data_IF_902164723819
#
_entry.id   IF_902164723819
#
_cell.length_a   1.000
_cell.length_b   1.000
_cell.length_c   1.000
_cell.angle_alpha   90.00
_cell.angle_beta   90.00
_cell.angle_gamma   90.00
#
_symmetry.space_group_name_H-M   'P 1'
#
loop_
_entity.id
_entity.type
_entity.pdbx_description
1 polymer ?
#
# COMPACT_ATOMS: atom_id res chain seq x y z
N UNK A 1 25.04 -21.84 9.61
CA UNK A 1 23.85 -22.14 8.31
C UNK A 1 23.57 -21.50 7.61
N UNK A 2 23.34 -21.43 6.31
CA UNK A 2 23.52 -20.84 5.13
C UNK A 2 22.09 -20.31 5.14
N UNK A 3 21.79 -19.13 5.12
CA UNK A 3 20.07 -18.83 5.46
C UNK A 3 19.85 -18.31 3.89
N UNK A 4 20.17 -18.29 2.89
CA UNK A 4 19.88 -18.32 1.58
C UNK A 4 21.13 -19.41 0.49
N UNK A 5 19.95 -19.53 -0.50
CA UNK A 5 21.75 -20.26 -1.50
C UNK A 5 20.85 -18.96 -2.79
N UNK A 6 22.05 -18.82 -3.43
CA UNK A 6 21.92 -18.22 -4.91
C UNK A 6 22.31 -19.25 -5.93
N UNK A 7 21.27 -19.65 -6.90
CA UNK A 7 21.82 -20.27 -8.17
C UNK A 7 22.07 -19.22 -8.97
N UNK A 8 23.58 -19.24 -9.59
CA UNK A 8 23.56 -18.09 -11.12
C UNK A 8 22.83 -18.42 -12.19
N UNK A 9 22.76 -19.83 -12.79
CA UNK A 9 22.77 -20.75 -13.66
C UNK A 9 20.88 -19.83 -13.65
N UNK A 10 20.22 -20.57 -12.68
CA UNK A 10 18.65 -20.44 -12.58
C UNK A 10 18.36 -18.79 -12.22
N UNK A 11 19.32 -17.99 -12.04
CA UNK A 11 19.30 -16.44 -11.36
C UNK A 11 18.41 -16.57 -10.69
N UNK A 12 18.23 -17.47 -9.31
CA UNK A 12 17.23 -17.24 -8.07
C UNK A 12 18.08 -17.39 -6.92
N UNK A 13 17.53 -17.19 -5.81
CA UNK A 13 17.74 -17.05 -4.29
C UNK A 13 16.82 -18.17 -3.75
N UNK A 14 16.98 -18.68 -3.19
CA UNK A 14 16.64 -19.95 -1.95
C UNK A 14 16.66 -19.10 -0.68
N UNK A 15 15.72 -18.68 -0.07
CA UNK A 15 15.50 -18.43 1.25
C UNK A 15 15.17 -19.74 1.88
N UNK A 16 15.46 -20.09 3.09
CA UNK A 16 15.00 -21.79 3.39
C UNK A 16 15.65 -22.04 5.01
N UNK A 17 14.84 -22.68 5.70
CA UNK A 17 14.57 -22.24 7.11
C UNK A 17 14.12 -21.43 7.91
N UNK A 18 13.49 -21.03 8.90
CA UNK A 18 13.04 -20.14 9.75
C UNK A 18 13.65 -18.70 10.05
N UNK A 19 15.27 -18.83 10.00
CA UNK A 19 15.94 -17.91 9.77
C UNK A 19 16.17 -16.55 8.22
N UNK A 20 15.81 -17.84 7.17
CA UNK A 20 15.99 -17.76 5.92
C UNK A 20 14.70 -16.84 5.26
N UNK A 21 13.47 -17.86 5.94
CA UNK A 21 12.28 -17.03 5.85
C UNK A 21 12.00 -15.33 6.81
N UNK A 22 12.15 -15.28 7.92
CA UNK A 22 12.59 -14.39 8.76
C UNK A 22 13.27 -13.28 7.66
N UNK A 23 14.39 -13.88 7.22
CA UNK A 23 15.05 -12.62 6.68
C UNK A 23 14.83 -12.35 4.99
N UNK A 24 13.94 -12.85 4.78
CA UNK A 24 13.19 -12.73 3.18
C UNK A 24 11.87 -11.69 4.19
N UNK A 25 11.25 -12.09 4.96
CA UNK A 25 9.99 -11.05 5.26
C UNK A 25 10.04 -9.69 5.93
N UNK A 26 11.84 -9.52 6.46
CA UNK A 26 11.86 -8.60 7.15
C UNK A 26 12.65 -7.51 5.41
N UNK A 27 13.23 -8.40 4.94
CA UNK A 27 13.19 -7.71 3.39
C UNK A 27 12.34 -6.99 2.74
N UNK A 28 11.41 -7.74 2.93
CA UNK A 28 10.07 -7.24 1.86
C UNK A 28 8.93 -6.36 2.44
N UNK A 29 8.89 -6.71 3.74
CA UNK A 29 8.64 -5.10 4.70
C UNK A 29 9.34 -3.90 4.48
N UNK A 30 10.42 -4.10 4.70
CA UNK A 30 11.23 -3.03 4.65
C UNK A 30 10.96 -2.02 2.80
N UNK A 31 11.17 -3.36 1.93
CA UNK A 31 10.78 -2.58 0.53
C UNK A 31 9.31 -2.14 0.69
N UNK A 32 8.25 -2.76 0.91
CA UNK A 32 7.19 -2.63 1.17
C UNK A 32 6.61 -0.76 1.51
N UNK A 33 7.06 -0.95 3.02
CA UNK A 33 7.05 0.08 4.00
C UNK A 33 8.16 0.83 4.40
N UNK A 34 9.60 0.84 4.32
CA UNK A 34 10.49 1.51 4.33
C UNK A 34 10.30 2.97 3.85
N UNK A 35 11.34 3.46 3.92
CA UNK A 35 11.73 5.17 3.37
C UNK A 35 11.35 5.38 2.20
N UNK A 36 10.24 5.94 2.14
CA UNK A 36 9.56 6.67 0.61
C UNK A 36 8.40 5.86 -0.06
N UNK A 37 8.11 4.66 0.56
CA UNK A 37 6.56 3.98 0.24
C UNK A 37 6.71 3.86 -1.24
N UNK A 38 7.20 2.82 -1.75
CA UNK A 38 7.23 2.96 -2.96
C UNK A 38 5.79 1.97 -3.63
N UNK A 39 5.32 3.38 -4.44
CA UNK A 39 3.73 3.20 -4.90
C UNK A 39 3.44 1.44 -5.27
N UNK A 40 4.49 0.55 -6.27
CA UNK A 40 4.03 0.05 -6.86
C UNK A 40 4.30 -1.36 -6.36
N UNK A 41 5.08 -1.55 -4.93
CA UNK A 41 5.30 -2.19 -4.01
C UNK A 41 4.12 -2.35 -2.99
N UNK A 42 3.30 -0.88 -2.76
CA UNK A 42 2.44 -0.90 -2.20
C UNK A 42 1.38 -1.54 -2.80
N UNK A 43 0.80 -1.40 -3.75
CA UNK A 43 -0.13 -1.78 -4.81
C UNK A 43 -0.40 -2.95 -5.69
N UNK A 44 0.78 -3.72 -5.38
CA UNK A 44 1.22 -5.09 -5.67
C UNK A 44 0.24 -5.97 -4.79
N UNK A 45 -0.25 -6.79 -5.33
CA UNK A 45 -1.48 -8.03 -4.59
C UNK A 45 -0.91 -9.32 -4.45
N UNK A 46 0.27 -9.39 -5.33
CA UNK A 46 1.20 -10.63 -5.33
C UNK A 46 2.07 -10.88 -4.11
N UNK A 47 2.97 -9.18 -3.85
CA UNK A 47 3.44 -9.29 -2.54
C UNK A 47 3.18 -9.63 -1.20
N UNK A 48 1.64 -8.44 -1.03
CA UNK A 48 0.95 -8.50 -0.32
C UNK A 48 0.49 -9.84 0.27
N UNK A 49 -0.07 -11.10 -1.00
CA UNK A 49 0.00 -12.28 -0.64
C UNK A 49 0.99 -13.12 -0.45
N UNK A 50 2.46 -12.64 -0.59
CA UNK A 50 3.43 -13.45 -0.67
C UNK A 50 3.58 -12.88 1.55
N UNK A 51 3.71 -11.55 1.58
CA UNK A 51 4.32 -11.36 3.05
C UNK A 51 2.95 -11.90 4.47
N UNK A 52 1.64 -12.11 3.89
CA UNK A 52 0.54 -12.92 4.47
C UNK A 52 0.86 -13.92 4.73
N UNK A 53 1.82 -14.87 3.75
CA UNK A 53 1.82 -16.08 3.76
C UNK A 53 3.25 -16.47 4.40
N UNK A 54 4.17 -15.58 5.06
CA UNK A 54 5.45 -15.29 5.60
C UNK A 54 5.01 -15.22 6.59
N UNK A 55 4.13 -13.93 6.90
CA UNK A 55 3.60 -13.80 8.57
C UNK A 55 2.73 -15.01 9.30
N UNK A 56 1.89 -15.34 8.26
CA UNK A 56 1.42 -16.80 9.25
C UNK A 56 2.18 -18.22 9.28
N UNK A 57 3.37 -18.00 8.99
CA UNK A 57 4.64 -19.61 8.91
C UNK A 57 5.84 -19.07 9.31
N UNK A 58 5.93 -17.79 10.10
CA UNK A 58 6.72 -17.47 10.83
C UNK A 58 5.95 -17.34 12.45
N UNK A 59 7.21 -17.15 13.29
CA UNK A 59 6.77 -17.31 14.55
C UNK A 59 6.54 -15.69 15.23
N UNK A 60 5.06 -16.05 15.69
CA UNK A 60 4.80 -14.51 16.11
C UNK A 60 5.67 -14.04 17.83
N UNK A 61 6.98 -13.73 17.42
CA UNK A 61 7.89 -13.16 18.57
C UNK A 61 8.22 -11.44 18.82
N UNK A 62 6.67 -10.93 18.34
CA UNK A 62 6.76 -9.37 18.35
C UNK A 62 7.78 -8.63 18.18
N UNK A 63 8.36 -9.56 16.94
CA UNK A 63 10.09 -8.34 16.06
C UNK A 63 9.17 -7.80 14.95
N UNK A 64 8.47 -8.25 14.40
CA UNK A 64 8.25 -7.94 13.06
C UNK A 64 7.54 -6.62 12.24
N UNK A 65 7.26 -5.79 13.69
CA UNK A 65 7.00 -4.24 13.17
C UNK A 65 6.74 -3.97 15.22
N UNK A 66 7.53 -3.12 15.83
CA UNK A 66 7.34 -2.95 17.24
C UNK A 66 5.84 -2.56 17.42
N UNK A 67 4.67 -3.52 17.25
CA UNK A 67 3.48 -3.11 17.96
C UNK A 67 3.38 -2.48 19.72
N UNK A 68 3.43 -1.13 19.53
CA UNK A 68 3.84 -0.55 20.93
C UNK A 68 2.25 -0.46 21.15
N UNK A 69 1.73 -1.34 22.32
CA UNK A 69 0.42 -1.12 22.60
C UNK A 69 -0.23 0.33 23.04
N UNK A 70 -1.06 0.82 22.33
CA UNK A 70 -1.76 1.84 22.31
C UNK A 70 -1.53 2.85 21.08
N UNK A 71 -0.60 2.49 20.58
CA UNK A 71 0.32 3.30 19.09
C UNK A 71 -0.28 2.77 17.77
N UNK A 72 -0.51 3.46 17.10
CA UNK A 72 -1.39 2.79 16.06
C UNK A 72 -0.15 2.23 14.87
N UNK A 73 -0.11 1.17 14.11
CA UNK A 73 1.12 0.77 13.48
C UNK A 73 1.15 1.66 12.47
N UNK A 74 0.56 2.78 11.62
CA UNK A 74 0.60 3.49 10.65
C UNK A 74 0.06 4.63 11.13
N UNK A 75 1.29 5.94 11.46
CA UNK A 75 0.72 7.34 11.62
C UNK A 75 0.06 8.10 10.58
N UNK A 76 -0.35 8.94 10.72
CA UNK A 76 -1.11 10.04 9.50
C UNK A 76 -0.65 10.37 8.14
N UNK A 77 0.81 10.34 8.15
CA UNK A 77 1.50 10.08 6.65
C UNK A 77 1.44 9.13 6.30
N UNK A 78 1.96 8.19 7.23
CA UNK A 78 1.31 6.72 6.15
C UNK A 78 0.50 6.48 5.73
N UNK A 79 -0.67 6.75 5.86
CA UNK A 79 -2.42 6.38 5.90
C UNK A 79 -2.58 7.92 4.50
N UNK A 80 -1.53 8.93 4.57
CA UNK A 80 -2.01 9.89 3.34
C UNK A 80 -1.01 8.97 2.34
N UNK A 81 -0.09 8.33 2.38
CA UNK A 81 0.93 8.07 1.51
C UNK A 81 0.70 6.52 0.62
N UNK A 82 -0.23 5.65 1.79
CA UNK A 82 -1.64 4.96 1.09
C UNK A 82 -2.13 5.31 0.09
N UNK A 83 -3.41 6.62 0.38
CA UNK A 83 -4.19 7.03 -0.18
C UNK A 83 -3.60 7.46 -1.76
N UNK A 84 -2.42 8.63 -1.69
CA UNK A 84 -1.40 8.63 -2.87
C UNK A 84 -1.38 7.64 -3.73
N UNK A 85 -0.87 6.45 -3.20
CA UNK A 85 -0.25 5.57 -3.97
C UNK A 85 -1.39 4.73 -5.00
N UNK A 86 -3.15 4.80 -3.85
CA UNK A 86 -4.15 4.91 -4.56
C UNK A 86 -4.56 5.70 -5.90
N UNK A 87 -4.51 6.73 -5.75
CA UNK A 87 -4.80 7.82 -6.26
C UNK A 87 -4.08 7.88 -7.76
N UNK A 88 -2.92 7.57 -7.65
CA UNK A 88 -2.39 7.88 -9.30
C UNK A 88 -1.99 6.24 -9.73
N UNK A 89 -1.75 5.23 -8.81
CA UNK A 89 -1.89 3.80 -9.71
C UNK A 89 -3.38 2.99 -9.38
N UNK A 90 -3.92 4.10 -9.33
CA UNK A 90 -5.67 2.97 -9.10
C UNK A 90 -6.14 2.37 -10.43
N UNK A 91 -5.56 3.05 -11.32
CA UNK A 91 -6.23 2.45 -13.38
C UNK A 91 -5.29 1.31 -13.26
N UNK A 92 -4.33 1.19 -12.63
CA UNK A 92 -3.82 -0.40 -12.87
C UNK A 92 -3.95 -1.31 -12.15
N UNK A 93 -4.74 -1.08 -11.22
CA UNK A 93 -5.40 -1.90 -10.40
C UNK A 93 -6.80 -2.41 -10.21
N UNK A 94 -7.37 -1.23 -11.24
CA UNK A 94 -9.03 -0.98 -11.18
C UNK A 94 -9.62 -0.69 -10.23
N UNK A 95 -9.07 -0.23 -9.40
CA UNK A 95 -9.77 0.39 -7.92
C UNK A 95 -11.16 1.20 -8.43
N UNK A 96 -11.09 2.03 -9.54
CA UNK A 96 -11.90 2.58 -9.85
C UNK A 96 -13.22 2.15 -10.11
N UNK A 97 -13.16 0.97 -10.74
CA UNK A 97 -14.44 0.10 -10.70
C UNK A 97 -14.81 -0.98 -10.09
N UNK A 98 -13.97 -1.02 -8.54
CA UNK A 98 -14.61 -1.38 -7.47
C UNK A 98 -15.34 -0.98 -6.73
N UNK A 99 -16.50 -2.04 -6.27
CA UNK A 99 -17.58 -1.79 -4.82
C UNK A 99 -16.60 -0.90 -3.62
N UNK A 100 -17.76 -0.25 -2.95
CA UNK A 100 -17.00 0.09 -1.45
C UNK A 100 -16.51 -1.15 -0.70
N UNK A 101 -17.61 -2.30 -0.34
CA UNK A 101 -16.90 -3.49 0.03
C UNK A 101 -15.46 -3.94 -0.62
N UNK A 102 -15.02 -4.02 -1.74
CA UNK A 102 -13.96 -4.65 -2.56
C UNK A 102 -12.80 -3.34 -2.62
N UNK A 103 -12.91 -1.79 -2.26
CA UNK A 103 -12.37 -0.93 -1.99
C UNK A 103 -11.25 -1.63 -0.84
N UNK A 104 -12.69 -1.64 0.53
CA UNK A 104 -12.38 -1.94 1.85
C UNK A 104 -11.50 -2.88 1.93
N UNK A 105 -11.84 -3.98 1.33
CA UNK A 105 -10.91 -5.34 1.33
C UNK A 105 -9.38 -4.64 0.45
N UNK A 106 -9.58 -4.58 -0.32
CA UNK A 106 -8.13 -3.94 -1.22
C UNK A 106 -7.19 -3.16 0.08
N UNK A 107 -8.02 -2.26 0.58
CA UNK A 107 -6.80 -1.50 1.72
C UNK A 107 -6.37 -2.28 2.51
N UNK A 108 -7.11 -2.79 3.34
CA UNK A 108 -6.49 -4.14 4.08
C UNK A 108 -6.21 -5.36 4.04
N UNK A 109 -6.40 -5.90 2.50
CA UNK A 109 -5.53 -6.46 2.06
C UNK A 109 -4.64 -6.67 0.80
N UNK A 110 -4.46 -5.60 0.89
CA UNK A 110 -3.15 -5.21 -0.26
C UNK A 110 -2.40 -4.32 0.10
N UNK A 111 -3.30 -2.95 0.23
CA UNK A 111 -1.94 -1.83 0.73
C UNK A 111 -1.65 -2.33 2.31
N UNK A 112 -1.97 -2.04 2.85
CA UNK A 112 -1.71 -2.56 4.35
C UNK A 112 -1.13 -3.85 5.13
N UNK A 113 -1.88 -4.66 3.86
CA UNK A 113 -0.84 -6.34 4.21
C UNK A 113 0.83 -6.26 4.72
N UNK A 114 0.98 -6.91 5.64
CA UNK A 114 0.60 -7.97 6.13
C UNK A 114 -0.67 -7.23 7.51
N UNK A 115 -0.51 -6.03 7.60
CA UNK A 115 -0.49 -5.46 9.06
C UNK A 115 -2.16 -5.17 8.68
N UNK A 116 -2.90 -5.41 10.22
CA UNK A 116 -4.74 -4.47 10.09
C UNK A 116 -4.29 -3.61 9.67
N UNK A 117 -5.43 -2.95 9.29
CA UNK A 117 -6.37 -1.47 9.42
C UNK A 117 -7.66 -1.16 10.27
N UNK A 118 -7.55 -0.23 11.25
CA UNK A 118 -8.97 -0.76 11.58
C UNK A 118 -9.69 0.37 10.52
N UNK A 119 -11.06 0.71 11.20
CA UNK A 119 -12.18 0.96 10.09
C UNK A 119 -12.05 1.97 10.00
N UNK A 120 -11.24 3.01 11.33
CA UNK A 120 -11.11 4.69 11.23
C UNK A 120 -10.01 5.13 10.32
N UNK A 121 -9.01 4.26 9.95
CA UNK A 121 -7.96 4.12 9.27
C UNK A 121 -8.23 3.84 8.05
N UNK A 122 -9.18 3.17 7.54
CA UNK A 122 -9.79 2.60 6.25
C UNK A 122 -10.23 3.67 5.71
N UNK A 123 -11.65 4.41 6.39
CA UNK A 123 -12.35 5.79 6.43
C UNK A 123 -11.44 6.88 6.16
N UNK A 124 -10.28 6.83 7.02
CA UNK A 124 -9.33 8.36 6.34
C UNK A 124 -8.82 8.16 5.33
N UNK A 125 -8.16 6.87 4.82
CA UNK A 125 -7.91 6.84 3.26
C UNK A 125 -8.68 6.85 2.18
N UNK A 126 -10.33 6.37 2.45
CA UNK A 126 -11.28 6.46 1.76
C UNK A 126 -11.47 7.94 1.48
N UNK A 127 -11.53 8.87 2.81
CA UNK A 127 -12.03 10.16 2.73
C UNK A 127 -10.92 10.95 1.91
N UNK A 128 -9.39 10.90 2.24
CA UNK A 128 -8.37 11.17 1.25
C UNK A 128 -8.68 11.41 -0.23
N UNK A 129 -8.76 9.93 -0.52
CA UNK A 129 -8.88 9.61 -2.23
C UNK A 129 -9.94 10.58 -2.37
N UNK A 130 -11.12 10.48 -2.11
CA UNK A 130 -12.20 11.02 -2.74
C UNK A 130 -12.03 12.70 -2.44
N UNK A 131 -11.76 12.88 -1.67
CA UNK A 131 -11.04 14.55 -1.31
C UNK A 131 -10.17 14.64 -2.56
N UNK A 132 -9.34 14.25 -2.90
CA UNK A 132 -8.31 14.18 -3.80
C UNK A 132 -9.07 14.44 -5.54
N UNK A 133 -9.85 13.33 -5.54
CA UNK A 133 -10.66 13.51 -6.86
C UNK A 133 -11.90 14.33 -6.84
N UNK A 134 -12.34 14.44 -6.04
CA UNK A 134 -12.73 15.83 -6.02
C UNK A 134 -12.43 17.22 -6.34
N UNK A 135 -11.01 17.46 -5.52
CA UNK A 135 -10.87 18.40 -6.44
C UNK A 135 -9.99 18.73 -7.50
N UNK A 136 -9.86 17.47 -8.35
CA UNK A 136 -9.44 16.69 -9.50
C UNK A 136 -10.25 17.47 -10.39
N UNK A 137 -11.62 17.20 -10.15
CA UNK A 137 -13.02 17.17 -11.16
C UNK A 137 -13.51 19.31 -11.30
N UNK A 138 -13.07 19.65 -9.73
CA UNK A 138 -13.33 21.23 -9.91
C UNK A 138 -11.76 21.53 -11.32
N UNK A 139 -11.10 21.27 -10.61
CA UNK A 139 -10.03 21.82 -11.33
C UNK A 139 -10.04 21.65 -12.90
N UNK A 140 -10.80 20.43 -13.73
CA UNK A 140 -11.11 20.11 -15.07
C UNK A 140 -12.43 21.09 -15.36
N UNK A 141 -13.47 21.53 -14.48
CA UNK A 141 -14.65 22.09 -14.38
C UNK A 141 -13.83 23.43 -14.69
N UNK A 142 -13.46 24.07 -13.96
CA UNK A 142 -12.84 25.53 -13.96
C UNK A 142 -12.18 25.97 -15.24
N UNK A 143 -11.21 24.85 -16.04
CA UNK A 143 -10.37 24.51 -17.12
C UNK A 143 -11.29 24.93 -18.35
N UNK A 144 -12.33 23.76 -18.26
CA UNK A 144 -13.29 23.60 -19.15
C UNK A 144 -15.05 24.96 -19.28
N UNK A 145 -14.41 25.91 -18.64
CA UNK A 145 -15.78 26.72 -18.37
C UNK A 145 -15.43 27.57 -19.98
N UNK A 146 -16.40 28.24 -20.35
CA UNK A 146 -15.77 29.05 -21.59
C UNK A 146 -15.52 30.38 -21.17
N UNK A 147 -13.94 31.00 -21.57
CA UNK A 147 -13.27 32.19 -21.48
C UNK A 147 -14.32 33.13 -21.33
N UNK A 148 -14.59 33.59 -20.31
CA UNK A 148 -15.10 34.92 -20.41
C UNK A 148 -15.03 35.64 -21.47
N UNK A 149 -15.55 35.91 -22.88
CA UNK A 149 -15.11 36.93 -24.03
C UNK A 149 -15.50 38.54 -23.14
N UNK A 150 -14.42 38.90 -22.87
CA UNK A 150 -14.91 40.89 -22.56
C UNK A 150 -15.42 41.25 -23.51
N UNK A 151 -16.71 41.04 -23.39
CA UNK A 151 -17.92 42.43 -24.10
C UNK A 151 -17.65 43.81 -24.59
N UNK A 152 -16.83 43.64 -26.00
CA UNK A 152 -16.68 44.85 -26.41
C UNK A 152 -17.93 45.84 -26.23
N UNK A 153 -18.38 46.64 -25.35
CA UNK A 153 -19.23 47.70 -25.84
C UNK A 153 -19.31 48.87 -26.86
#
# INVERSE_FOLDING_TARGET
MSVFHFDPDKKSVTFEGEAGLELLYDLLLRAKFGDGYEKPLLISPWLAALLRKLDKALPDDGQWFPEQPGRPIFDEDDLLAMGDAVIEEGHTVGWWTMTEPEKRAYLREVIAAPHPLTDAEVEFIERDIEGAVEQAKQLVEAISAPLALPGHG
#
